data_IF_654337841561
#
_entry.id   IF_654337841561
#
_cell.length_a   1.000
_cell.length_b   1.000
_cell.length_c   1.000
_cell.angle_alpha   90.00
_cell.angle_beta   90.00
_cell.angle_gamma   90.00
#
_symmetry.space_group_name_H-M   'P 1'
#
loop_
_entity.id
_entity.type
_entity.pdbx_description
1 polymer ?
#
# COMPACT_ATOMS: atom_id res chain seq x y z
N UNK A 1 -9.04 -20.97 1.65
CA UNK A 1 -10.38 -19.94 1.79
C UNK A 1 -9.99 -19.04 1.10
N UNK A 2 -10.24 -18.29 -0.37
CA UNK A 2 -9.60 -16.88 -0.51
C UNK A 2 -10.36 -16.05 -0.26
N UNK A 3 -10.02 -14.90 -0.06
CA UNK A 3 -10.83 -13.83 0.07
C UNK A 3 -11.46 -12.91 -1.00
N UNK A 4 -12.66 -12.49 -0.78
CA UNK A 4 -13.62 -12.07 -1.93
C UNK A 4 -12.58 -10.64 -2.33
N UNK A 5 -12.38 -10.27 -4.02
CA UNK A 5 -11.75 -8.96 -4.33
C UNK A 5 -12.54 -7.82 -3.84
N UNK A 6 -11.53 -6.36 -3.27
CA UNK A 6 -12.63 -5.68 -3.25
C UNK A 6 -13.94 -5.35 -4.88
N UNK A 7 -13.24 -5.46 -5.59
CA UNK A 7 -14.27 -4.98 -6.85
C UNK A 7 -15.14 -5.84 -6.99
N UNK A 8 -14.84 -6.66 -6.69
CA UNK A 8 -16.58 -8.20 -6.50
C UNK A 8 -17.16 -7.87 -5.41
N UNK A 9 -16.96 -7.48 -4.63
CA UNK A 9 -17.77 -6.86 -3.40
C UNK A 9 -18.32 -5.60 -3.57
N UNK A 10 -17.94 -4.49 -4.13
CA UNK A 10 -18.69 -3.52 -5.09
C UNK A 10 -18.89 -3.83 -5.77
N UNK A 11 -19.04 -4.38 -6.81
CA UNK A 11 -19.77 -5.12 -7.55
C UNK A 11 -21.22 -5.54 -7.37
N UNK A 12 -21.42 -6.73 -6.14
CA UNK A 12 -22.27 -7.61 -4.98
C UNK A 12 -23.21 -6.09 -5.12
N UNK A 13 -22.85 -5.21 -3.95
CA UNK A 13 -23.47 -3.98 -3.80
C UNK A 13 -24.20 -3.15 -4.47
N UNK A 14 -23.87 -2.96 -5.54
CA UNK A 14 -23.95 -2.29 -6.71
C UNK A 14 -25.12 -2.94 -7.76
N UNK A 15 -24.84 -4.39 -7.55
CA UNK A 15 -26.19 -5.61 -8.03
C UNK A 15 -26.67 -5.46 -7.06
N UNK A 16 -27.17 -4.72 -5.47
CA UNK A 16 -28.25 -5.11 -4.43
C UNK A 16 -28.27 -6.09 -3.49
N UNK A 17 -27.00 -7.47 -4.00
CA UNK A 17 -26.88 -8.50 -3.50
C UNK A 17 -26.63 -7.98 -2.01
N UNK A 18 -25.56 -7.29 -2.16
CA UNK A 18 -25.14 -6.86 -0.52
C UNK A 18 -25.71 -5.41 -0.40
N UNK A 19 -25.85 -5.47 1.25
CA UNK A 19 -26.07 -4.13 1.58
C UNK A 19 -24.64 -3.63 2.34
N UNK A 20 -24.65 -2.19 2.25
CA UNK A 20 -23.39 -1.56 2.53
C UNK A 20 -23.16 -1.97 3.89
N UNK A 21 -24.30 -2.13 4.78
CA UNK A 21 -23.59 -2.51 6.11
C UNK A 21 -23.26 -3.73 6.26
N UNK A 22 -23.42 -4.75 5.17
CA UNK A 22 -22.87 -6.41 5.48
C UNK A 22 -21.50 -6.45 4.58
N UNK A 23 -21.31 -5.11 3.83
CA UNK A 23 -20.07 -5.07 3.24
C UNK A 23 -19.14 -4.61 4.43
N UNK A 24 -19.36 -3.50 4.76
CA UNK A 24 -18.48 -3.11 6.08
C UNK A 24 -18.19 -4.37 7.18
N UNK A 25 -19.29 -4.99 7.84
CA UNK A 25 -18.68 -6.09 8.34
C UNK A 25 -17.95 -7.36 7.72
N UNK A 26 -18.15 -7.18 6.21
CA UNK A 26 -17.18 -8.38 5.41
C UNK A 26 -15.69 -7.93 5.49
N UNK A 27 -15.60 -6.31 5.60
CA UNK A 27 -14.33 -5.88 5.41
C UNK A 27 -13.54 -5.79 6.23
N UNK A 28 -14.55 -5.99 8.35
CA UNK A 28 -13.88 -5.50 9.22
C UNK A 28 -13.00 -7.28 9.70
N UNK A 29 -14.47 -8.03 9.29
CA UNK A 29 -14.28 -9.57 9.42
C UNK A 29 -12.92 -9.81 8.68
N UNK A 30 -12.45 -8.97 7.99
CA UNK A 30 -11.53 -9.49 6.85
C UNK A 30 -11.54 -10.80 5.95
N UNK A 31 -13.00 -10.70 4.93
CA UNK A 31 -13.61 -11.74 4.17
C UNK A 31 -13.23 -10.83 3.09
N UNK A 32 -13.08 -9.40 2.62
CA UNK A 32 -12.89 -8.98 1.78
C UNK A 32 -11.38 -8.01 1.84
N UNK A 33 -10.98 -8.83 0.56
CA UNK A 33 -9.21 -7.95 0.47
C UNK A 33 -9.39 -6.53 0.97
N UNK A 34 -8.49 -5.91 1.20
CA UNK A 34 -8.08 -4.44 1.47
C UNK A 34 -7.25 -3.94 0.26
N UNK A 35 -8.35 -3.15 -0.03
CA UNK A 35 -7.86 -1.82 -1.49
C UNK A 35 -5.88 -1.26 -0.92
N UNK A 36 -4.67 -1.86 -0.73
CA UNK A 36 -3.63 -1.27 -0.62
C UNK A 36 -3.67 0.02 -2.04
N UNK A 37 -3.39 1.15 -1.21
CA UNK A 37 -3.24 2.59 -2.37
C UNK A 37 -1.87 2.34 -1.54
N UNK A 38 -0.68 2.03 -2.21
CA UNK A 38 0.40 2.31 -2.44
C UNK A 38 0.64 3.43 -2.87
N UNK A 39 1.21 4.41 -1.49
CA UNK A 39 1.68 5.89 -2.10
C UNK A 39 3.10 5.98 -2.80
N UNK A 40 3.05 6.03 -4.06
CA UNK A 40 4.59 6.25 -4.96
C UNK A 40 5.24 7.20 -4.20
N UNK A 41 6.56 7.36 -4.36
CA UNK A 41 6.99 8.86 -3.98
C UNK A 41 8.31 8.54 -4.72
N UNK A 42 8.83 10.18 -5.19
CA UNK A 42 9.56 9.91 -6.31
C UNK A 42 10.89 11.57 -6.02
N UNK A 43 11.74 11.53 -5.95
CA UNK A 43 12.87 12.41 -6.30
C UNK A 43 13.17 12.98 -7.78
N UNK A 44 13.46 13.79 -8.08
CA UNK A 44 13.97 14.43 -9.01
C UNK A 44 15.77 14.78 -9.07
N UNK A 45 16.40 13.76 -10.03
CA UNK A 45 17.28 14.00 -10.26
C UNK A 45 17.80 14.97 -10.75
N UNK A 46 19.57 15.62 -10.59
CA UNK A 46 19.97 16.97 -11.95
C UNK A 46 19.88 16.50 -12.74
N UNK A 47 20.03 15.66 -13.67
CA UNK A 47 19.36 15.07 -15.12
C UNK A 47 18.53 15.05 -15.22
N UNK A 48 17.17 15.16 -14.50
CA UNK A 48 16.03 15.55 -14.85
C UNK A 48 14.77 14.11 -14.86
N UNK A 49 15.67 12.71 -14.65
CA UNK A 49 14.77 11.80 -13.73
C UNK A 49 14.21 11.74 -13.07
N UNK A 50 13.32 10.97 -12.76
CA UNK A 50 12.56 10.67 -11.31
C UNK A 50 12.90 8.92 -10.78
N UNK A 51 13.45 9.35 -10.04
CA UNK A 51 13.67 7.88 -9.20
C UNK A 51 13.06 7.71 -8.41
N UNK A 52 12.43 6.66 -7.19
CA UNK A 52 11.73 6.23 -6.40
C UNK A 52 13.01 5.79 -5.64
N UNK A 53 13.31 6.21 -3.77
CA UNK A 53 13.96 5.65 -3.40
C UNK A 53 13.68 4.28 -2.45
N UNK A 54 14.91 2.90 -2.41
CA UNK A 54 13.98 1.86 -1.48
C UNK A 54 14.77 1.38 -1.01
N UNK A 55 14.16 1.13 0.32
CA UNK A 55 14.93 0.37 1.48
C UNK A 55 15.30 -1.46 1.23
N UNK A 56 16.42 -1.74 1.09
CA UNK A 56 16.09 -3.01 1.08
C UNK A 56 17.48 -3.57 1.61
N UNK A 57 17.25 -4.67 2.49
CA UNK A 57 17.97 -5.51 3.42
C UNK A 57 18.66 -6.74 3.40
N UNK A 58 20.06 -6.39 2.43
CA UNK A 58 20.56 -7.63 1.95
C UNK A 58 20.36 -8.99 2.87
N UNK A 59 20.40 -10.13 2.56
CA UNK A 59 20.58 -11.21 3.42
C UNK A 59 19.18 -11.22 3.71
N UNK A 60 17.95 -10.41 4.25
CA UNK A 60 16.69 -11.04 4.78
C UNK A 60 15.87 -12.17 4.22
N UNK A 61 16.19 -13.28 3.67
CA UNK A 61 15.69 -14.23 3.06
C UNK A 61 15.79 -15.20 4.53
N UNK A 62 13.98 -15.67 4.99
CA UNK A 62 13.56 -16.41 5.53
C UNK A 62 13.86 -15.48 7.41
N UNK A 63 14.20 -14.43 7.35
CA UNK A 63 14.15 -13.85 8.44
C UNK A 63 12.94 -13.15 8.83
N UNK A 64 13.06 -13.09 10.23
CA UNK A 64 12.22 -12.09 11.19
C UNK A 64 12.69 -10.96 11.22
N UNK A 65 12.10 -9.77 11.26
CA UNK A 65 12.44 -8.64 11.49
C UNK A 65 13.06 -8.20 12.85
N UNK A 66 13.90 -8.10 13.40
CA UNK A 66 13.96 -7.41 14.83
C UNK A 66 13.19 -5.84 15.02
N UNK A 67 13.31 -5.22 16.12
CA UNK A 67 12.23 -4.12 16.69
C UNK A 67 13.15 -3.03 16.07
N UNK A 68 14.67 -3.51 15.72
CA UNK A 68 15.67 -2.10 15.54
C UNK A 68 15.32 -1.79 14.20
N UNK A 69 15.04 -3.18 13.09
CA UNK A 69 14.77 -3.06 11.78
C UNK A 69 13.41 -2.54 12.01
N UNK A 70 12.37 -2.51 12.48
CA UNK A 70 11.06 -1.70 12.46
C UNK A 70 10.93 -0.27 12.75
N UNK A 71 11.95 0.15 13.63
CA UNK A 71 12.45 1.49 13.80
C UNK A 71 13.42 1.92 12.76
N UNK A 72 13.98 1.18 12.37
CA UNK A 72 14.96 1.99 11.02
C UNK A 72 14.06 2.25 10.00
N UNK A 73 12.89 0.93 9.50
CA UNK A 73 11.95 1.51 8.24
C UNK A 73 11.29 2.53 8.61
N UNK A 74 10.88 2.79 9.74
CA UNK A 74 9.76 4.13 10.74
C UNK A 74 10.71 5.24 10.47
N UNK A 75 11.96 5.64 10.42
CA UNK A 75 12.81 6.60 10.53
C UNK A 75 13.11 6.74 8.66
N UNK A 76 13.30 5.73 7.91
CA UNK A 76 13.46 5.15 6.57
C UNK A 76 12.27 6.06 6.18
N UNK A 77 10.72 5.60 6.45
CA UNK A 77 10.19 6.44 5.80
C UNK A 77 9.45 7.93 5.95
N UNK A 78 10.33 8.29 7.33
CA UNK A 78 9.80 10.10 6.86
C UNK A 78 11.00 10.31 6.65
N UNK A 79 11.81 10.22 6.72
CA UNK A 79 12.98 10.65 5.91
C UNK A 79 12.64 10.57 3.82
N UNK A 80 12.22 9.66 3.10
CA UNK A 80 11.31 9.38 2.74
C UNK A 80 10.25 10.90 2.21
N UNK A 81 9.16 10.59 3.27
CA UNK A 81 8.34 11.66 3.12
C UNK A 81 8.77 13.04 2.66
N UNK A 82 9.97 13.52 3.62
CA UNK A 82 10.86 14.69 3.21
C UNK A 82 11.11 15.14 2.67
N UNK A 83 12.02 14.54 1.84
CA UNK A 83 12.64 14.45 0.93
C UNK A 83 12.15 14.09 -1.06
N UNK A 84 11.00 13.56 -1.00
CA UNK A 84 10.23 13.24 -2.44
C UNK A 84 9.00 13.59 -2.15
N UNK A 85 8.47 13.62 -3.48
CA UNK A 85 7.14 13.99 -4.06
C UNK A 85 6.18 12.89 -3.96
N UNK A 86 4.58 13.14 -3.99
CA UNK A 86 3.76 12.14 -4.66
C UNK A 86 3.39 12.56 -6.15
N UNK A 87 3.57 11.48 -7.11
CA UNK A 87 2.66 11.45 -8.02
C UNK A 87 1.57 10.92 -8.61
N UNK A 88 0.68 11.29 -8.64
CA UNK A 88 -0.60 11.16 -9.28
C UNK A 88 -0.22 10.49 -10.88
N UNK A 89 -0.28 8.88 -10.97
CA UNK A 89 -0.09 8.60 -12.24
C UNK A 89 -1.78 8.53 -12.80
N UNK A 90 -2.51 9.39 -12.47
CA UNK A 90 -3.75 10.05 -13.18
C UNK A 90 -3.27 11.46 -13.88
N UNK A 91 -2.82 11.51 -14.54
CA UNK A 91 -2.48 12.41 -15.72
C UNK A 91 -2.64 11.76 -17.01
N UNK A 92 -2.91 11.03 -18.09
CA UNK A 92 -2.89 10.86 -18.90
C UNK A 92 -4.56 11.74 -19.70
#
# INVERSE_FOLDING_TARGET
>A
MGKITVKDAESLEKSGILSKTALEEMQNKGLVSKNKTTVRRFIKTADGKWVEPQLYFRGSKDTTKSKRMESFITDYNKLVEKYTTTRNSKQK
#
